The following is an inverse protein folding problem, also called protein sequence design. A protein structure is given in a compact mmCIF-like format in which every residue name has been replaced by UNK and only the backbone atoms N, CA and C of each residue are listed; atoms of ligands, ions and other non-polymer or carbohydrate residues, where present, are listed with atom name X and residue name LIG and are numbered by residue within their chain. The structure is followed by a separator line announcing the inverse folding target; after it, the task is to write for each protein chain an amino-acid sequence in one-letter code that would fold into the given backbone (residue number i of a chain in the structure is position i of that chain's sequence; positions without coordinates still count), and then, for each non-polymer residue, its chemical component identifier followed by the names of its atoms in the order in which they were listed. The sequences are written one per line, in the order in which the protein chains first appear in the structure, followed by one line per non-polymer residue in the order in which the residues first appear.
data_IF_639781236903
#
_entry.id   IF_639781236903
#
_cell.length_a   1.000
_cell.length_b   1.000
_cell.length_c   1.000
_cell.angle_alpha   90.00
_cell.angle_beta   90.00
_cell.angle_gamma   90.00
#
_symmetry.space_group_name_H-M   'P 1'
#
loop_
_entity.id
_entity.type
_entity.pdbx_description
1 polymer ?
#
# COMPACT_ATOMS: atom_id res chain seq x y z
N UNK A 1 0.10 -26.29 10.17
CA UNK A 1 -1.51 -25.86 9.58
C UNK A 1 -1.13 -24.33 9.71
N UNK A 2 -0.72 -23.42 8.79
CA UNK A 2 -0.71 -21.87 8.47
C UNK A 2 -1.79 -21.10 9.12
N UNK A 3 -1.58 -20.55 10.23
CA UNK A 3 -2.85 -19.89 10.28
C UNK A 3 -2.74 -18.05 10.38
N UNK A 4 -3.00 -18.13 8.82
CA UNK A 4 -3.05 -16.69 8.57
C UNK A 4 -3.35 -16.31 7.12
N UNK A 5 -3.91 -15.29 6.67
CA UNK A 5 -4.28 -14.96 5.76
C UNK A 5 -2.74 -14.53 4.83
N UNK A 6 -2.88 -15.15 3.22
CA UNK A 6 -2.12 -15.17 2.56
C UNK A 6 -1.66 -13.97 2.07
N UNK A 7 -0.70 -12.87 2.52
CA UNK A 7 -0.91 -11.74 1.96
C UNK A 7 0.38 -11.28 0.37
N UNK A 8 -0.28 -11.16 -0.60
CA UNK A 8 0.02 -11.17 -2.00
C UNK A 8 0.50 -9.34 -2.02
N UNK A 9 1.74 -9.21 -2.98
CA UNK A 9 2.09 -7.86 -3.30
C UNK A 9 1.99 -7.17 -4.28
N UNK A 10 1.16 -6.02 -4.31
CA UNK A 10 0.73 -5.78 -4.84
C UNK A 10 1.54 -4.80 -6.19
N UNK A 11 2.46 -4.27 -5.82
CA UNK A 11 3.19 -3.37 -6.20
C UNK A 11 4.70 -2.63 -5.27
N UNK A 12 5.45 -2.50 -5.60
CA UNK A 12 7.16 -1.96 -5.40
C UNK A 12 6.85 -0.28 -5.78
N UNK A 13 6.78 0.54 -4.56
CA UNK A 13 7.04 2.42 -4.67
C UNK A 13 8.33 2.61 -3.80
N UNK A 14 8.46 3.64 -3.94
CA UNK A 14 9.00 5.01 -3.28
C UNK A 14 8.04 4.82 -1.61
N UNK A 15 8.75 4.92 -0.81
CA UNK A 15 8.07 4.66 0.28
C UNK A 15 7.06 6.37 0.84
N UNK A 16 6.84 7.26 -0.10
CA UNK A 16 5.92 8.27 0.50
C UNK A 16 4.67 8.31 -0.34
N UNK A 17 5.02 7.34 -1.53
CA UNK A 17 3.90 6.72 -2.56
C UNK A 17 2.64 5.82 -1.73
N UNK A 18 3.66 5.17 -1.49
CA UNK A 18 3.46 3.36 -1.02
C UNK A 18 2.50 4.06 0.08
N UNK A 19 2.87 4.70 0.99
CA UNK A 19 2.04 5.58 2.53
C UNK A 19 0.80 5.79 1.44
N UNK A 20 0.85 6.98 0.65
CA UNK A 20 -0.45 7.39 0.40
C UNK A 20 -1.64 6.37 -0.71
N UNK A 21 -0.47 5.51 -1.04
CA UNK A 21 -1.63 4.34 -1.67
C UNK A 21 -2.21 3.46 -0.53
N UNK A 22 -1.24 3.65 0.62
CA UNK A 22 -1.88 2.39 1.69
C UNK A 22 -3.06 3.03 2.50
N UNK A 23 -2.63 4.38 2.66
CA UNK A 23 -4.02 5.27 3.01
C UNK A 23 -5.72 5.36 2.30
N UNK A 24 -5.10 4.89 1.06
CA UNK A 24 -6.43 5.30 -0.08
C UNK A 24 -7.26 4.36 -0.10
N UNK A 25 -6.15 3.18 -0.13
CA UNK A 25 -6.98 1.50 0.01
C UNK A 25 -7.76 1.52 1.09
N UNK A 26 -7.22 1.91 2.63
CA UNK A 26 -7.43 1.89 4.07
C UNK A 26 -9.02 2.71 3.66
N UNK A 27 -8.77 3.81 3.37
CA UNK A 27 -10.37 4.54 3.34
C UNK A 27 -11.55 3.97 2.30
N UNK A 28 -10.87 3.00 1.39
CA UNK A 28 -11.90 2.18 0.68
C UNK A 28 -12.33 0.52 1.59
N UNK A 29 -11.66 0.92 2.98
CA UNK A 29 -11.65 -1.06 3.61
C UNK A 29 -10.91 -2.02 2.90
N UNK A 30 -10.12 -1.35 2.13
CA UNK A 30 -9.22 -2.65 1.95
C UNK A 30 -7.43 -2.35 2.87
N UNK A 31 -7.56 -3.84 3.47
CA UNK A 31 -6.26 -3.93 4.64
C UNK A 31 -5.13 -3.85 3.23
N UNK A 32 -4.18 -3.34 3.87
CA UNK A 32 -2.77 -2.83 3.47
C UNK A 32 -1.65 -2.73 4.03
N UNK A 33 -0.57 -2.99 3.95
CA UNK A 33 0.95 -3.03 4.67
C UNK A 33 1.88 -3.01 3.76
N UNK A 34 2.35 -1.94 4.43
CA UNK A 34 3.93 -2.10 3.83
C UNK A 34 4.91 -2.25 3.82
N UNK A 35 5.86 -3.18 3.72
CA UNK A 35 7.17 -3.71 3.84
C UNK A 35 8.18 -2.59 3.22
N UNK A 36 9.24 -2.42 4.13
CA UNK A 36 10.20 -2.16 4.61
C UNK A 36 11.38 -3.32 4.21
N UNK A 37 12.75 -3.14 4.46
CA UNK A 37 13.76 -4.20 4.56
C UNK A 37 14.01 -4.50 5.92
N UNK A 38 12.97 -3.69 6.64
CA UNK A 38 13.70 -4.08 7.87
C UNK A 38 12.28 -4.51 9.42
N UNK A 39 11.44 -4.05 8.46
CA UNK A 39 10.14 -3.64 9.28
C UNK A 39 8.52 -4.61 8.53
N UNK A 40 7.41 -5.21 8.73
CA UNK A 40 6.28 -4.89 8.18
C UNK A 40 5.42 -3.36 9.28
N UNK A 41 4.58 -2.81 8.13
CA UNK A 41 4.08 -1.74 8.93
C UNK A 41 2.88 -1.51 8.60
N UNK A 42 2.10 -1.90 9.47
CA UNK A 42 0.44 -1.75 9.36
C UNK A 42 -0.11 -0.26 9.06
N UNK A 43 0.75 0.64 10.19
CA UNK A 43 0.23 2.05 10.22
C UNK A 43 1.38 2.66 9.98
N UNK A 44 1.82 3.51 9.31
CA UNK A 44 2.90 4.92 9.39
C UNK A 44 2.70 5.32 10.57
N UNK A 45 3.81 5.14 11.40
CA UNK A 45 4.07 5.94 12.95
C UNK A 45 4.64 7.66 12.39
N UNK A 46 4.09 8.77 12.48
CA UNK A 46 4.15 10.22 11.70
C UNK A 46 5.67 10.40 11.70
N UNK A 47 6.22 9.97 12.97
CA UNK A 47 7.63 10.23 13.47
C UNK A 47 8.62 9.72 12.30
N UNK A 48 8.69 7.93 11.64
CA UNK A 48 8.92 7.85 11.32
C UNK A 48 9.22 7.93 9.74
N UNK A 49 8.14 8.96 9.45
CA UNK A 49 8.45 9.48 8.23
C UNK A 49 8.84 10.98 8.32
N UNK A 50 8.45 11.78 9.40
CA UNK A 50 8.79 12.81 9.60
C UNK A 50 10.41 12.90 10.01
N UNK A 51 11.23 11.90 10.74
CA UNK A 51 12.58 11.37 10.79
C UNK A 51 13.43 10.91 9.70
N UNK A 52 12.95 11.19 8.71
CA UNK A 52 13.81 10.75 7.29
C UNK A 52 13.90 9.04 7.91
N UNK A 53 13.60 8.40 8.40
CA UNK A 53 13.34 6.88 8.20
C UNK A 53 13.96 6.24 6.72
N UNK A 54 13.45 5.10 6.74
CA UNK A 54 13.76 4.50 5.31
C UNK A 54 13.18 4.91 4.16
N UNK A 55 13.51 5.78 3.66
CA UNK A 55 12.93 6.17 2.32
C UNK A 55 13.09 5.76 1.06
N UNK A 56 13.26 4.41 0.65
CA UNK A 56 13.82 3.78 -0.77
C UNK A 56 12.28 3.27 -1.23
N UNK A 57 12.10 2.52 -1.88
CA UNK A 57 11.42 1.14 -1.89
C UNK A 57 10.93 0.53 -1.43
N UNK A 58 9.41 0.27 -1.49
CA UNK A 58 9.20 -0.62 -0.45
C UNK A 58 7.82 -1.36 -0.79
N UNK A 59 7.45 -2.93 -0.62
CA UNK A 59 6.67 -3.37 -1.21
C UNK A 59 5.25 -3.31 -0.73
N UNK A 60 4.10 -2.70 -1.36
CA UNK A 60 3.01 -2.79 -0.65
C UNK A 60 2.09 -4.22 -1.32
N UNK A 61 1.56 -4.24 0.25
CA UNK A 61 0.91 -5.71 0.02
C UNK A 61 -0.44 -5.70 0.60
N UNK A 62 -1.61 -6.47 0.47
CA UNK A 62 -2.62 -7.24 0.60
C UNK A 62 -3.06 -8.11 1.09
N UNK A 63 -4.04 -8.45 1.79
CA UNK A 63 -4.34 -10.10 1.70
C UNK A 63 -5.46 -10.62 0.54
N UNK A 64 -4.70 -11.70 0.73
CA UNK A 64 -5.40 -12.52 -0.96
C UNK A 64 -6.20 -13.03 -1.21
N UNK A 65 -7.31 -12.57 -0.13
CA UNK A 65 -9.15 -12.28 -0.80
C UNK A 65 -9.33 -11.17 -0.53
N UNK A 66 -8.73 -9.86 -0.37
CA UNK A 66 -8.87 -8.47 -1.10
C UNK A 66 -7.93 -8.13 -1.97
N UNK A 67 -7.21 -8.76 -2.48
CA UNK A 67 -6.33 -9.15 -3.56
C UNK A 67 -6.86 -8.38 -5.17
N UNK A 68 -8.51 -9.10 -5.63
CA UNK A 68 -8.93 -8.20 -6.70
C UNK A 68 -9.42 -6.91 -6.70
N UNK A 69 -9.59 -7.17 -5.23
CA UNK A 69 -10.72 -5.80 -4.87
C UNK A 69 -9.77 -4.34 -4.90
N UNK A 70 -8.50 -4.38 -4.50
CA UNK A 70 -7.33 -3.64 -4.53
C UNK A 70 -6.80 -2.88 -5.48
N UNK A 71 -6.70 -4.20 -6.91
CA UNK A 71 -6.32 -4.04 -8.03
C UNK A 71 -7.13 -3.09 -8.95
N UNK A 72 -8.42 -3.64 -8.73
CA UNK A 72 -9.70 -2.63 -9.48
C UNK A 72 -9.96 -1.41 -8.64
N UNK A 73 -9.71 -0.92 -7.65
CA UNK A 73 -9.73 -0.08 -7.03
C UNK A 73 -8.02 0.79 -7.52
N UNK A 74 -7.11 0.26 -7.35
CA UNK A 74 -5.98 0.87 -7.83
C UNK A 74 -6.15 1.27 -9.46
N UNK A 75 -6.71 0.71 -10.46
CA UNK A 75 -6.94 0.95 -11.88
C UNK A 75 -7.75 2.15 -12.00
N UNK A 76 -8.88 2.05 -11.47
CA UNK A 76 -10.17 2.97 -11.53
C UNK A 76 -9.83 4.51 -10.88
N UNK A 77 -8.20 4.29 -9.75
CA UNK A 77 -8.26 5.57 -9.37
C UNK A 77 -7.18 6.29 -10.48
N UNK A 78 -6.35 5.12 -11.32
CA UNK A 78 -5.51 5.73 -12.28
C UNK A 78 -6.40 6.67 -13.30
N UNK A 79 -7.40 5.85 -13.32
CA UNK A 79 -8.14 5.98 -14.95
C UNK A 79 -8.54 7.42 -14.40
N UNK A 80 -9.14 7.96 -13.28
CA UNK A 80 -9.50 8.95 -13.05
C UNK A 80 -8.32 10.80 -12.71
N UNK A 81 -7.52 9.65 -12.21
CA UNK A 81 -6.02 11.03 -12.34
C UNK A 81 -5.68 11.00 -13.94
N UNK A 82 -5.53 10.32 -14.58
CA UNK A 82 -5.61 10.36 -15.73
C UNK A 82 -6.75 11.55 -17.00
N UNK A 83 -7.56 10.97 -16.21
CA UNK A 83 -8.94 12.01 -17.13
C UNK A 83 -8.66 13.37 -16.28
N UNK A 84 -8.39 13.72 -15.03
CA UNK A 84 -8.15 14.83 -14.26
C UNK A 84 -6.91 15.95 -14.94
N UNK A 85 -6.01 15.37 -15.44
CA UNK A 85 -4.87 16.15 -16.24
C UNK A 85 -5.14 16.29 -17.79
N UNK A 86 -6.42 16.12 -18.24
CA UNK A 86 -6.72 16.38 -20.15
C UNK A 86 -7.28 17.73 -19.62
#
# INVERSE_FOLDING_TARGET
MYQGDIWVRIDTLPRLIAESVRRTLSAHGVVSVVRTPFQWVMASPVIEIETGGYMGDVGLYVPQVQHREAEALLDRLSDEADRQME
#
